data_IF_307888553300
#
_entry.id   IF_307888553300
#
_cell.length_a   1.000
_cell.length_b   1.000
_cell.length_c   1.000
_cell.angle_alpha   90.00
_cell.angle_beta   90.00
_cell.angle_gamma   90.00
#
_symmetry.space_group_name_H-M   'P 1'
#
loop_
_entity.id
_entity.type
_entity.pdbx_description
1 polymer ?
#
# COMPACT_ATOMS: atom_id res chain seq x y z
N UNK A 1 8.64 16.56 -23.50
CA UNK A 1 8.69 15.46 -23.15
C UNK A 1 8.81 15.70 -22.12
N UNK A 2 8.06 14.07 -21.00
CA UNK A 2 7.86 14.16 -20.05
C UNK A 2 9.18 13.54 -18.74
N UNK A 3 9.01 13.91 -17.90
CA UNK A 3 10.28 14.17 -16.72
C UNK A 3 10.90 12.48 -16.56
N UNK A 4 9.44 11.75 -17.07
CA UNK A 4 10.16 10.00 -16.64
C UNK A 4 11.05 9.81 -18.26
N UNK A 5 11.09 10.50 -19.51
CA UNK A 5 11.76 9.96 -20.45
C UNK A 5 12.87 10.57 -20.26
N UNK A 6 13.30 11.37 -19.25
CA UNK A 6 14.82 12.32 -18.81
C UNK A 6 15.06 10.86 -17.99
N UNK A 7 15.01 10.54 -17.36
CA UNK A 7 14.67 9.75 -15.76
C UNK A 7 14.92 8.46 -16.79
N UNK A 8 14.67 7.30 -17.25
CA UNK A 8 14.50 6.28 -18.28
C UNK A 8 16.15 6.35 -19.28
N UNK A 9 16.64 7.12 -19.10
CA UNK A 9 17.81 7.31 -20.34
C UNK A 9 18.98 7.02 -19.24
N UNK A 10 18.58 7.35 -18.21
CA UNK A 10 19.87 7.43 -16.68
C UNK A 10 19.98 5.98 -15.94
N UNK A 11 18.70 5.19 -15.55
CA UNK A 11 18.98 4.53 -15.43
C UNK A 11 18.90 2.79 -16.13
N UNK A 12 18.43 2.86 -17.19
CA UNK A 12 18.68 1.71 -18.25
C UNK A 12 19.88 1.34 -18.91
N UNK A 13 20.65 0.44 -18.35
CA UNK A 13 21.24 -0.78 -19.35
C UNK A 13 22.29 -1.40 -18.73
N UNK A 14 21.71 -2.44 -18.18
CA UNK A 14 22.83 -3.84 -17.75
C UNK A 14 21.81 -4.81 -19.43
N UNK A 15 22.64 -4.53 -20.69
CA UNK A 15 22.56 -5.25 -21.84
C UNK A 15 23.10 -7.09 -21.29
N UNK A 16 22.09 -7.64 -21.19
CA UNK A 16 22.43 -9.23 -21.20
C UNK A 16 23.21 -9.26 -22.75
N UNK A 17 24.00 -10.23 -22.87
CA UNK A 17 25.05 -10.71 -24.21
C UNK A 17 24.08 -11.87 -24.68
N UNK A 18 24.05 -11.88 -25.47
CA UNK A 18 23.06 -12.68 -26.69
C UNK A 18 24.10 -13.70 -27.30
N UNK A 19 24.17 -14.78 -26.67
CA UNK A 19 24.57 -15.95 -27.23
C UNK A 19 24.09 -16.26 -28.68
N UNK A 20 24.95 -16.37 -29.82
CA UNK A 20 24.59 -17.12 -30.72
C UNK A 20 25.17 -18.34 -30.60
N UNK A 21 23.94 -19.35 -31.12
CA UNK A 21 24.42 -20.66 -31.47
C UNK A 21 24.14 -21.01 -33.05
N UNK A 22 25.61 -21.36 -33.10
CA UNK A 22 25.79 -21.48 -34.63
C UNK A 22 24.66 -22.87 -34.87
N UNK A 23 24.41 -23.58 -35.97
CA UNK A 23 24.26 -24.55 -36.38
C UNK A 23 24.37 -24.65 -38.14
N UNK A 24 25.01 -25.59 -38.48
CA UNK A 24 25.29 -24.86 -40.00
C UNK A 24 24.16 -25.83 -40.78
N UNK A 25 23.96 -25.48 -42.08
CA UNK A 25 23.23 -26.03 -43.07
C UNK A 25 23.28 -27.63 -43.27
N UNK A 26 22.09 -28.19 -43.25
CA UNK A 26 22.27 -29.31 -44.64
C UNK A 26 21.13 -29.57 -45.53
N UNK A 27 21.46 -29.28 -46.77
CA UNK A 27 20.84 -29.53 -48.02
C UNK A 27 19.81 -31.17 -48.21
N UNK A 28 18.89 -30.80 -49.09
CA UNK A 28 18.67 -31.59 -49.85
C UNK A 28 17.18 -32.42 -50.26
N UNK A 29 16.73 -31.67 -50.73
CA UNK A 29 15.73 -32.96 -51.90
C UNK A 29 13.97 -33.36 -51.46
N UNK A 30 13.16 -33.12 -52.12
CA UNK A 30 11.91 -32.85 -52.51
C UNK A 30 11.17 -34.99 -52.64
N UNK A 31 9.79 -34.18 -52.49
CA UNK A 31 8.73 -35.07 -52.46
C UNK A 31 7.43 -35.28 -52.66
N UNK A 32 7.01 -35.58 -53.27
CA UNK A 32 5.09 -34.98 -53.60
C UNK A 32 4.17 -36.07 -53.02
N UNK A 33 3.15 -35.55 -52.96
CA UNK A 33 1.60 -36.24 -52.33
C UNK A 33 0.90 -37.14 -52.23
N UNK A 34 -0.45 -36.62 -51.92
CA UNK A 34 -1.45 -37.11 -51.10
C UNK A 34 -1.58 -37.80 -49.78
N UNK A 35 -2.73 -37.85 -49.21
CA UNK A 35 -3.72 -38.81 -48.67
C UNK A 35 -3.82 -39.78 -47.74
N UNK A 36 -5.02 -39.56 -46.94
CA UNK A 36 -5.27 -40.59 -45.66
C UNK A 36 -5.63 -40.20 -44.27
N UNK A 37 -6.58 -40.25 -43.88
CA UNK A 37 -6.89 -39.74 -42.21
C UNK A 37 -7.03 -41.64 -42.06
N UNK A 38 -6.19 -41.80 -41.26
CA UNK A 38 -6.79 -42.74 -39.76
C UNK A 38 -5.61 -42.66 -38.45
N UNK A 39 -6.55 -42.81 -37.20
CA UNK A 39 -6.83 -42.80 -36.09
C UNK A 39 -5.18 -43.38 -35.65
N UNK A 40 -4.68 -42.74 -34.59
CA UNK A 40 -3.15 -43.52 -34.22
C UNK A 40 -3.01 -42.47 -32.97
N UNK A 41 -3.51 -42.98 -31.48
CA UNK A 41 -2.46 -43.15 -30.44
C UNK A 41 -0.91 -42.70 -30.34
N UNK A 42 -1.11 -41.44 -29.40
CA UNK A 42 0.61 -40.70 -29.11
C UNK A 42 0.50 -41.21 -28.14
N UNK A 43 1.59 -41.91 -27.89
CA UNK A 43 2.25 -42.13 -26.21
C UNK A 43 2.81 -40.41 -25.88
N UNK A 44 3.22 -40.53 -24.83
CA UNK A 44 3.98 -39.51 -23.84
C UNK A 44 5.58 -38.81 -24.30
N UNK A 45 5.07 -37.41 -24.32
CA UNK A 45 6.56 -36.97 -24.71
C UNK A 45 6.64 -36.12 -23.44
N UNK A 46 8.27 -36.55 -22.60
CA UNK A 46 8.78 -35.89 -21.61
C UNK A 46 8.87 -34.29 -21.63
N UNK A 47 7.78 -33.85 -21.11
CA UNK A 47 8.83 -32.69 -21.00
C UNK A 47 9.73 -31.86 -20.14
N UNK A 48 10.70 -32.01 -20.66
CA UNK A 48 12.00 -31.54 -19.28
C UNK A 48 11.43 -30.22 -18.95
N UNK A 49 11.49 -30.48 -17.50
CA UNK A 49 11.64 -29.24 -16.50
C UNK A 49 12.45 -28.69 -16.81
N UNK A 50 12.41 -27.34 -16.65
CA UNK A 50 13.41 -26.38 -16.83
C UNK A 50 12.70 -24.78 -15.67
N UNK A 51 12.69 -25.72 -14.02
CA UNK A 51 12.27 -25.17 -13.53
C UNK A 51 13.47 -24.00 -13.51
N UNK A 52 13.09 -22.69 -13.61
CA UNK A 52 14.00 -21.71 -13.10
C UNK A 52 13.55 -21.85 -11.17
N UNK A 53 14.22 -21.95 -10.57
CA UNK A 53 14.21 -21.76 -9.31
C UNK A 53 14.07 -20.19 -8.39
N UNK A 54 12.40 -19.52 -8.42
CA UNK A 54 12.65 -18.32 -8.32
C UNK A 54 12.72 -18.70 -7.10
N UNK A 55 13.96 -18.40 -6.56
CA UNK A 55 14.12 -18.55 -4.57
C UNK A 55 12.60 -18.52 -3.76
N UNK A 56 12.22 -19.66 -3.19
CA UNK A 56 10.99 -19.65 -2.38
C UNK A 56 11.64 -19.43 -0.96
N UNK A 57 12.99 -18.84 -0.99
CA UNK A 57 13.74 -18.81 0.66
C UNK A 57 13.63 -17.92 1.43
N UNK A 58 13.44 -16.92 0.44
CA UNK A 58 12.45 -15.37 0.73
C UNK A 58 11.48 -14.84 1.63
N UNK A 59 10.23 -15.70 0.85
CA UNK A 59 8.96 -15.65 1.19
C UNK A 59 8.74 -16.24 2.53
N UNK A 60 9.82 -17.62 2.61
CA UNK A 60 9.57 -18.56 3.94
C UNK A 60 10.04 -17.55 5.20
N UNK A 61 11.30 -17.49 4.89
CA UNK A 61 12.32 -16.07 6.20
C UNK A 61 11.18 -15.15 6.66
N UNK A 62 10.35 -14.31 5.94
CA UNK A 62 9.63 -13.40 6.73
C UNK A 62 8.15 -13.69 7.61
N UNK A 63 8.11 -14.85 7.41
CA UNK A 63 6.74 -16.18 7.85
C UNK A 63 6.84 -16.10 9.27
N UNK A 64 8.26 -16.29 9.63
CA UNK A 64 8.50 -16.73 11.23
C UNK A 64 9.33 -15.66 11.86
N UNK A 65 9.19 -13.91 11.90
CA UNK A 65 9.18 -12.60 12.16
C UNK A 65 7.88 -12.32 13.17
N UNK A 66 8.48 -11.85 13.94
CA UNK A 66 7.39 -11.04 14.87
C UNK A 66 7.07 -9.45 14.05
N UNK A 67 5.76 -9.52 14.03
CA UNK A 67 4.86 -7.80 13.94
C UNK A 67 5.92 -6.76 14.22
N UNK A 68 5.95 -7.39 15.44
CA UNK A 68 7.40 -6.04 15.81
C UNK A 68 8.83 -5.91 14.73
N UNK A 69 9.32 -7.32 14.78
CA UNK A 69 10.65 -7.09 13.44
C UNK A 69 10.56 -7.05 12.57
N UNK A 70 9.15 -7.33 11.57
CA UNK A 70 8.74 -7.09 10.65
C UNK A 70 8.70 -5.37 10.44
N UNK A 71 7.42 -4.98 11.24
CA UNK A 71 8.03 -3.46 11.00
C UNK A 71 9.29 -2.91 10.96
N UNK A 72 9.93 -2.78 11.77
CA UNK A 72 11.46 -2.46 12.02
C UNK A 72 12.34 -2.46 10.54
N UNK A 73 12.11 -3.52 10.11
CA UNK A 73 12.89 -4.45 8.66
C UNK A 73 12.07 -3.07 7.39
N UNK A 74 11.06 -3.04 7.57
CA UNK A 74 10.46 -2.16 6.59
C UNK A 74 10.31 -0.68 6.79
N UNK A 75 10.13 0.05 7.76
CA UNK A 75 11.05 1.28 7.89
C UNK A 75 12.15 1.58 7.41
N UNK A 76 13.41 0.42 8.00
CA UNK A 76 14.70 0.33 7.32
C UNK A 76 14.86 0.29 6.15
N UNK A 77 13.91 0.05 5.10
CA UNK A 77 14.02 0.13 3.59
C UNK A 77 13.10 1.28 3.20
N UNK A 78 12.19 1.61 3.54
CA UNK A 78 11.84 3.04 3.46
C UNK A 78 13.08 3.84 3.47
N UNK A 79 13.68 3.78 4.75
CA UNK A 79 14.50 4.67 5.02
C UNK A 79 16.07 4.50 4.35
N UNK A 80 16.11 3.54 3.61
CA UNK A 80 17.23 3.01 3.21
C UNK A 80 16.95 3.57 1.34
N UNK A 81 15.80 3.46 0.93
CA UNK A 81 15.80 3.96 -0.04
C UNK A 81 15.57 5.67 0.07
N UNK A 82 15.32 6.13 1.14
CA UNK A 82 15.44 7.59 0.94
C UNK A 82 16.93 7.98 1.35
N UNK A 83 17.63 7.33 2.01
CA UNK A 83 19.08 7.62 2.17
C UNK A 83 19.69 7.10 0.68
N UNK A 84 19.56 6.64 -0.25
CA UNK A 84 19.89 5.80 -1.43
C UNK A 84 19.53 7.16 -2.38
N UNK A 85 18.12 7.66 -2.40
CA UNK A 85 17.63 8.81 -2.82
C UNK A 85 18.49 9.68 -2.60
N UNK A 86 18.84 10.73 -1.19
CA UNK A 86 18.90 11.68 -0.73
C UNK A 86 20.82 11.87 -1.49
N UNK A 87 21.50 9.69 -1.48
CA UNK A 87 22.46 10.01 -2.22
C UNK A 87 22.74 10.45 -3.64
N UNK A 88 22.38 9.71 -4.02
CA UNK A 88 21.99 10.11 -5.45
C UNK A 88 21.60 11.06 -5.95
N UNK A 89 20.77 12.39 -5.34
CA UNK A 89 21.01 13.27 -5.48
C UNK A 89 21.97 14.32 -5.40
N UNK A 90 23.30 14.04 -4.70
CA UNK A 90 23.96 14.50 -4.06
C UNK A 90 24.71 14.83 -5.26
N UNK A 91 25.15 13.43 -5.76
CA UNK A 91 25.51 13.36 -6.79
C UNK A 91 24.84 13.51 -8.64
N UNK A 92 23.56 14.27 -8.19
CA UNK A 92 23.29 15.05 -9.72
C UNK A 92 23.97 16.59 -9.90
N UNK A 93 24.61 17.20 -11.15
CA UNK A 93 24.88 18.57 -11.32
C UNK A 93 23.43 19.63 -10.94
N UNK A 94 22.42 19.37 -11.20
CA UNK A 94 21.21 20.28 -11.89
C UNK A 94 20.85 20.33 -10.37
N UNK A 95 20.61 21.44 -9.99
CA UNK A 95 20.34 21.79 -8.74
C UNK A 95 18.73 21.97 -8.46
N UNK A 96 18.02 22.03 -9.87
CA UNK A 96 16.77 21.87 -10.10
C UNK A 96 16.40 20.55 -9.40
N UNK A 97 16.23 19.61 -10.02
CA UNK A 97 16.61 18.17 -10.43
C UNK A 97 16.46 17.44 -8.71
N UNK A 98 17.89 18.19 -8.16
CA UNK A 98 17.70 18.09 -6.84
C UNK A 98 16.63 18.50 -5.70
N UNK A 99 15.97 20.05 -5.56
CA UNK A 99 14.95 19.61 -4.97
C UNK A 99 14.28 18.71 -5.43
N UNK A 100 13.56 18.63 -6.51
CA UNK A 100 12.37 18.49 -7.15
C UNK A 100 11.98 17.10 -6.24
N UNK A 101 13.13 15.97 -6.30
CA UNK A 101 13.34 14.73 -5.76
C UNK A 101 13.69 14.45 -4.31
N UNK A 102 13.99 15.73 -3.48
CA UNK A 102 14.40 15.56 -2.43
C UNK A 102 12.67 16.46 -1.72
N UNK A 103 12.00 17.30 -2.18
CA UNK A 103 10.55 17.54 -2.22
C UNK A 103 9.85 16.01 -2.55
N UNK A 104 9.86 15.76 -2.92
CA UNK A 104 9.33 14.41 -3.28
C UNK A 104 9.31 13.42 -2.19
N UNK A 105 10.24 12.70 -1.84
CA UNK A 105 10.62 11.88 -0.70
C UNK A 105 10.24 12.05 0.39
N UNK A 106 10.18 14.05 0.60
CA UNK A 106 9.77 14.41 1.87
C UNK A 106 8.19 14.13 2.23
N UNK A 107 7.79 14.38 0.74
CA UNK A 107 5.92 14.36 0.94
C UNK A 107 5.86 12.59 0.80
N UNK A 108 6.58 12.27 0.28
CA UNK A 108 6.28 10.65 0.39
C UNK A 108 6.05 10.22 2.28
N UNK A 109 7.58 10.31 2.61
CA UNK A 109 7.70 10.26 3.92
C UNK A 109 6.35 11.01 4.96
N UNK A 110 6.29 12.38 4.77
CA UNK A 110 5.32 12.76 5.88
C UNK A 110 3.91 12.34 5.84
N UNK A 111 3.46 11.87 4.48
CA UNK A 111 2.34 11.41 3.82
C UNK A 111 2.25 9.88 4.67
N UNK A 112 3.34 8.84 4.82
CA UNK A 112 3.17 7.87 5.44
C UNK A 112 3.21 8.11 6.87
N UNK A 113 4.09 8.76 7.10
CA UNK A 113 3.82 9.10 9.03
C UNK A 113 2.50 9.12 9.34
N UNK A 114 1.94 10.72 8.35
CA UNK A 114 0.58 11.17 8.95
C UNK A 114 -0.05 10.02 8.69
N UNK A 115 -0.35 9.29 7.83
CA UNK A 115 -1.28 7.60 7.85
C UNK A 115 -0.99 6.99 8.97
N UNK A 116 0.06 6.60 9.63
CA UNK A 116 0.10 5.81 10.58
C UNK A 116 0.01 6.51 11.49
N UNK A 117 -0.03 7.99 11.99
CA UNK A 117 -0.52 8.28 13.06
C UNK A 117 -2.01 8.56 13.31
N UNK A 118 -2.93 8.51 12.10
CA UNK A 118 -4.51 8.43 12.57
C UNK A 118 -4.80 7.17 12.47
N UNK A 119 -4.03 6.04 11.90
CA UNK A 119 -4.54 4.41 11.67
C UNK A 119 -4.28 4.34 13.46
N UNK A 120 -3.11 4.98 14.15
CA UNK A 120 -3.15 4.77 15.61
C UNK A 120 -4.27 5.62 16.78
N UNK A 121 -4.29 6.38 15.61
CA UNK A 121 -5.58 7.14 16.63
C UNK A 121 -6.69 6.08 16.46
N UNK A 122 -7.58 5.54 15.36
CA UNK A 122 -8.54 4.65 14.84
C UNK A 122 -8.02 3.15 16.16
N UNK A 123 -6.71 2.84 15.93
CA UNK A 123 -6.45 1.37 16.55
C UNK A 123 -6.24 0.26 15.26
N UNK A 124 -5.66 0.62 14.43
CA UNK A 124 -5.18 0.10 12.92
C UNK A 124 -3.81 -0.32 13.06
N UNK A 125 -3.03 -1.06 12.88
CA UNK A 125 -1.56 -1.27 12.25
C UNK A 125 -1.47 -0.42 11.84
N UNK A 126 -0.22 -0.21 11.53
CA UNK A 126 0.37 0.73 10.42
C UNK A 126 0.61 0.20 9.04
N UNK A 127 0.82 1.33 8.55
CA UNK A 127 1.02 0.74 7.11
C UNK A 127 2.42 0.59 6.81
N UNK A 128 2.83 -0.02 5.54
CA UNK A 128 4.84 -0.13 5.01
C UNK A 128 4.87 0.54 3.74
N UNK A 129 5.85 1.19 3.53
CA UNK A 129 6.11 1.38 2.21
C UNK A 129 6.19 0.74 1.80
N UNK A 130 5.87 1.10 -0.02
CA UNK A 130 5.63 0.01 -0.87
C UNK A 130 6.22 1.38 -2.09
N UNK A 131 7.24 1.21 -2.88
CA UNK A 131 8.17 1.56 -3.74
C UNK A 131 7.27 1.15 -5.29
N UNK A 132 7.08 -0.26 -5.03
CA UNK A 132 5.93 -0.60 -6.25
C UNK A 132 4.80 0.01 -6.30
N UNK A 133 4.00 0.27 -5.28
CA UNK A 133 2.64 0.98 -5.74
C UNK A 133 2.97 2.47 -5.52
N UNK A 134 4.38 3.57 -5.06
CA UNK A 134 4.65 4.60 -5.28
C UNK A 134 5.07 5.24 -6.58
N UNK A 135 5.63 4.05 -7.28
CA UNK A 135 6.02 3.88 -9.39
C UNK A 135 4.71 4.07 -10.03
N UNK A 136 3.96 3.78 -9.22
CA UNK A 136 2.36 2.83 -9.49
C UNK A 136 1.22 4.18 -9.60
N UNK A 137 1.41 4.71 -7.77
CA UNK A 137 0.89 6.41 -8.00
C UNK A 137 1.18 7.30 -8.68
N UNK A 138 2.53 7.23 -9.20
CA UNK A 138 3.14 8.49 -9.24
C UNK A 138 2.65 8.35 -11.08
N UNK A 139 2.82 7.38 -11.77
CA UNK A 139 2.42 7.39 -13.11
C UNK A 139 0.74 7.16 -13.21
N UNK A 140 0.01 7.26 -12.06
CA UNK A 140 -1.58 7.68 -12.01
C UNK A 140 -1.87 8.96 -11.93
N UNK A 141 -0.67 9.95 -11.06
CA UNK A 141 -0.48 11.15 -11.21
C UNK A 141 -0.49 11.66 -12.33
N UNK A 142 0.41 11.65 -12.93
CA UNK A 142 0.72 12.29 -14.08
C UNK A 142 -0.64 12.26 -14.78
N UNK A 143 -0.75 11.18 -15.43
CA UNK A 143 -2.01 10.67 -16.10
C UNK A 143 -3.30 11.87 -15.72
N UNK A 144 -3.69 12.06 -14.39
CA UNK A 144 -4.71 12.49 -14.03
C UNK A 144 -4.32 14.46 -13.92
N UNK A 145 -3.10 14.53 -13.20
CA UNK A 145 -3.04 16.31 -13.56
C UNK A 145 -2.98 16.50 -14.69
N UNK A 146 -2.19 15.79 -16.09
CA UNK A 146 -2.44 15.88 -17.44
C UNK A 146 -4.12 15.81 -18.12
N UNK A 147 -5.04 14.96 -17.53
CA UNK A 147 -6.69 15.43 -17.84
C UNK A 147 -6.96 15.81 -16.89
N UNK A 148 -6.49 16.94 -16.23
CA UNK A 148 -7.29 17.69 -15.22
C UNK A 148 -8.67 17.55 -14.73
N UNK A 149 -8.65 15.85 -14.30
CA UNK A 149 -9.65 15.28 -13.71
C UNK A 149 -9.64 13.66 -13.07
N UNK A 150 -10.52 13.50 -12.14
CA UNK A 150 -9.99 11.78 -11.48
C UNK A 150 -10.37 11.10 -12.99
N UNK A 151 -9.44 9.96 -12.72
CA UNK A 151 -9.23 8.66 -13.20
C UNK A 151 -9.22 7.69 -12.69
N UNK A 152 -10.08 6.90 -12.03
CA UNK A 152 -9.97 5.82 -11.77
C UNK A 152 -9.43 4.79 -12.30
N UNK A 153 -8.16 3.76 -11.85
CA UNK A 153 -7.76 3.04 -12.32
C UNK A 153 -8.54 1.79 -11.78
N UNK A 154 -8.59 0.41 -12.83
CA UNK A 154 -9.31 -1.20 -12.22
C UNK A 154 -7.47 -1.89 -12.00
N UNK A 155 -7.59 -1.12 -11.00
CA UNK A 155 -6.44 -2.46 -10.32
C UNK A 155 -6.92 -3.17 -9.35
N UNK A 156 -7.39 -4.48 -9.39
CA UNK A 156 -7.87 -5.91 -9.04
C UNK A 156 -7.04 -5.93 -7.76
N UNK A 157 -7.27 -5.43 -6.59
CA UNK A 157 -6.84 -5.82 -5.11
C UNK A 157 -6.04 -4.65 -4.35
N UNK A 158 -6.02 -3.90 -5.14
CA UNK A 158 -5.33 -2.11 -4.77
C UNK A 158 -6.68 -1.11 -4.39
N UNK A 159 -6.36 -0.76 -3.27
CA UNK A 159 -6.70 0.35 -2.91
C UNK A 159 -6.94 1.30 -3.41
N UNK A 160 -7.41 2.63 -3.29
CA UNK A 160 -6.83 3.94 -3.78
C UNK A 160 -7.95 5.10 -3.21
N UNK A 161 -6.98 6.58 -2.88
CA UNK A 161 -7.03 7.80 -2.56
C UNK A 161 -6.92 8.99 -3.93
N UNK A 162 -7.51 9.79 -4.17
CA UNK A 162 -7.14 10.74 -5.46
C UNK A 162 -7.70 12.01 -4.80
N UNK A 163 -7.09 13.02 -5.17
CA UNK A 163 -7.23 14.29 -5.02
C UNK A 163 -6.82 15.14 -5.98
N UNK A 164 -7.68 15.52 -6.97
CA UNK A 164 -7.57 17.14 -8.03
C UNK A 164 -7.38 18.41 -7.39
N UNK A 165 -6.63 19.15 -7.30
CA UNK A 165 -6.62 20.63 -7.15
C UNK A 165 -6.19 21.92 -7.88
N UNK A 166 -6.80 23.26 -8.40
CA UNK A 166 -6.71 23.47 -9.50
C UNK A 166 -5.35 24.71 -8.71
N UNK A 167 -4.52 24.97 -9.13
CA UNK A 167 -3.64 25.64 -8.75
C UNK A 167 -3.71 26.92 -9.23
N UNK A 168 -3.60 27.87 -8.16
CA UNK A 168 -3.71 29.68 -8.51
C UNK A 168 -2.61 30.17 -8.16
N UNK A 169 -2.24 31.53 -7.77
CA UNK A 169 -1.14 32.04 -8.16
C UNK A 169 -0.34 32.42 -6.53
N UNK A 170 -1.08 31.49 -5.57
CA UNK A 170 -0.52 31.20 -3.87
C UNK A 170 -0.81 29.78 -3.88
N UNK A 171 -1.01 29.12 -4.46
CA UNK A 171 -1.13 27.78 -4.29
C UNK A 171 0.50 27.27 -4.17
N UNK A 172 0.98 26.15 -3.14
CA UNK A 172 1.92 25.29 -2.97
C UNK A 172 1.65 23.59 -3.35
N UNK A 173 2.48 22.92 -3.33
CA UNK A 173 2.23 21.47 -3.99
C UNK A 173 2.42 21.25 -2.75
N UNK A 174 0.72 20.71 -1.86
CA UNK A 174 0.82 20.14 -0.90
C UNK A 174 1.66 19.34 0.01
N UNK A 175 1.71 19.29 0.94
CA UNK A 175 2.74 18.39 2.12
C UNK A 175 1.83 16.99 2.39
N UNK A 176 2.50 16.13 2.93
CA UNK A 176 1.82 14.70 3.20
C UNK A 176 1.03 15.11 4.29
N UNK A 177 1.05 15.56 5.55
CA UNK A 177 0.00 16.22 6.59
C UNK A 177 -0.93 16.86 5.84
N UNK A 178 -0.82 17.74 4.95
CA UNK A 178 -1.99 18.69 4.34
C UNK A 178 -3.05 17.80 3.98
N UNK A 179 -2.81 16.52 3.50
CA UNK A 179 -3.66 15.69 2.37
C UNK A 179 -3.87 14.93 3.28
N UNK A 180 -3.46 14.40 4.15
CA UNK A 180 -4.00 13.06 5.24
C UNK A 180 -4.77 14.01 6.27
N UNK A 181 -4.81 15.21 6.45
CA UNK A 181 -6.04 15.82 7.22
C UNK A 181 -7.12 15.97 6.79
N UNK A 182 -6.97 16.54 5.37
CA UNK A 182 -8.12 16.59 4.52
C UNK A 182 -8.84 14.93 4.48
N UNK A 183 -8.40 14.15 4.25
CA UNK A 183 -8.78 13.30 4.22
C UNK A 183 -9.46 12.68 5.74
N UNK A 184 -8.61 13.00 6.11
CA UNK A 184 -9.26 12.33 7.60
C UNK A 184 -10.16 13.17 8.38
N UNK A 185 -10.21 14.73 7.79
CA UNK A 185 -11.89 15.04 8.30
C UNK A 185 -12.97 14.07 7.68
N UNK A 186 -13.15 13.83 6.95
CA UNK A 186 -14.38 13.12 6.47
C UNK A 186 -14.50 11.97 7.59
N UNK A 187 -14.10 11.70 8.72
CA UNK A 187 -14.21 11.05 9.61
C UNK A 187 -15.31 11.38 10.47
N UNK A 188 -15.54 12.98 10.54
CA UNK A 188 -16.76 13.69 10.93
C UNK A 188 -17.93 12.98 9.89
N UNK A 189 -18.02 12.65 9.24
CA UNK A 189 -19.38 12.05 8.38
C UNK A 189 -19.12 10.53 8.05
N UNK A 190 -18.61 9.83 8.86
CA UNK A 190 -18.54 8.20 9.14
C UNK A 190 -19.50 7.61 10.30
N UNK A 191 -20.77 7.27 9.97
CA UNK A 191 -21.27 6.32 11.02
C UNK A 191 -20.59 5.44 11.58
N UNK A 192 -19.81 5.15 12.46
CA UNK A 192 -19.50 4.68 13.30
C UNK A 192 -20.42 3.79 14.03
N UNK A 193 -21.69 4.30 14.31
CA UNK A 193 -22.36 3.13 15.13
C UNK A 193 -23.05 1.97 13.59
N UNK A 194 -23.22 1.99 12.65
CA UNK A 194 -23.20 1.99 11.57
C UNK A 194 -22.42 1.54 10.04
N UNK A 195 -21.36 1.25 10.59
CA UNK A 195 -20.02 1.40 9.28
C UNK A 195 -20.77 0.51 7.73
N UNK A 196 -20.29 1.83 7.03
CA UNK A 196 -20.58 0.96 5.55
C UNK A 196 -20.32 2.03 4.86
N UNK A 197 -20.01 1.56 3.42
CA UNK A 197 -19.26 2.31 2.76
C UNK A 197 -20.23 3.61 2.40
N UNK A 198 -19.59 4.90 1.95
CA UNK A 198 -20.36 5.97 1.91
C UNK A 198 -19.89 7.14 1.25
N UNK A 199 -19.52 7.57 0.22
CA UNK A 199 -18.98 8.44 -0.93
C UNK A 199 -18.22 9.79 0.01
N UNK A 200 -18.84 10.22 0.74
CA UNK A 200 -18.02 11.39 1.02
C UNK A 200 -16.78 10.62 2.58
N UNK A 201 -16.85 10.00 2.97
CA UNK A 201 -15.93 9.38 3.81
C UNK A 201 -14.79 8.53 3.58
N UNK A 202 -15.17 7.58 1.64
CA UNK A 202 -14.27 7.31 1.58
C UNK A 202 -12.54 6.89 1.43
N UNK A 203 -12.32 8.10 1.59
CA UNK A 203 -10.88 8.44 1.89
C UNK A 203 -10.47 7.84 3.24
N UNK A 204 -11.40 8.75 4.36
CA UNK A 204 -10.77 8.50 5.38
C UNK A 204 -11.00 6.96 5.86
N UNK A 205 -11.87 6.02 4.64
CA UNK A 205 -12.30 4.52 5.55
C UNK A 205 -11.25 3.63 4.91
N UNK A 206 -10.72 3.93 3.78
CA UNK A 206 -9.45 3.64 3.03
C UNK A 206 -8.19 4.41 3.65
N UNK A 207 -8.03 5.16 4.40
CA UNK A 207 -6.40 5.36 4.76
C UNK A 207 -6.58 4.31 6.64
N UNK A 208 -7.77 3.95 7.29
CA UNK A 208 -7.94 3.45 8.61
C UNK A 208 -8.41 2.02 7.99
N UNK A 209 -8.08 1.39 7.54
CA UNK A 209 -8.90 0.03 6.68
C UNK A 209 -7.89 -1.34 7.30
N UNK A 210 -8.57 -1.96 8.23
CA UNK A 210 -7.30 -2.58 9.14
C UNK A 210 -6.44 -3.42 8.20
N UNK A 211 -7.19 -4.06 7.42
CA UNK A 211 -6.27 -4.77 6.45
C UNK A 211 -5.46 -4.91 5.14
N UNK A 212 -5.32 -3.17 4.66
CA UNK A 212 -4.35 -2.50 4.52
C UNK A 212 -3.18 -2.69 4.70
N UNK A 213 -2.22 -3.20 4.24
CA UNK A 213 -0.30 -3.55 4.93
C UNK A 213 0.28 -2.61 4.17
N UNK A 214 0.53 -2.35 2.94
CA UNK A 214 0.97 -1.78 2.25
C UNK A 214 0.60 -0.24 1.72
N UNK A 215 1.44 1.08 1.72
CA UNK A 215 1.02 2.28 0.59
C UNK A 215 2.43 2.63 0.02
N UNK A 216 1.74 3.35 -1.36
CA UNK A 216 2.32 4.14 -1.70
C UNK A 216 1.83 5.08 -2.35
N UNK A 217 2.52 6.44 -2.55
CA UNK A 217 2.00 7.30 -2.56
C UNK A 217 2.74 8.77 -3.72
N UNK A 218 2.08 9.30 -4.66
CA UNK A 218 2.74 10.33 -5.20
C UNK A 218 2.05 11.35 -5.36
N UNK A 219 2.67 12.85 -5.96
CA UNK A 219 1.97 14.21 -6.41
C UNK A 219 2.54 14.51 -7.62
N UNK A 220 1.71 15.23 -8.55
CA UNK A 220 2.14 15.43 -9.53
C UNK A 220 1.53 16.82 -10.04
N UNK A 221 2.20 17.61 -10.08
CA UNK A 221 1.64 19.65 -11.08
C UNK A 221 1.87 19.46 -12.15
N UNK A 222 1.09 19.71 -13.01
CA UNK A 222 0.89 20.01 -14.55
C UNK A 222 0.35 21.42 -14.44
N UNK A 223 1.51 22.50 -14.47
CA UNK A 223 1.31 23.62 -14.90
C UNK A 223 0.71 23.99 -15.47
N UNK A 224 0.73 23.60 -16.85
CA UNK A 224 0.15 24.06 -18.08
C UNK A 224 -1.04 24.59 -18.32
N UNK A 225 -1.82 23.23 -17.15
CA UNK A 225 -2.95 23.41 -16.86
C UNK A 225 -3.55 23.35 -15.30
N UNK A 226 -2.63 24.24 -14.35
CA UNK A 226 -2.39 24.36 -13.38
C UNK A 226 -3.32 23.46 -12.77
N UNK A 227 -2.96 22.10 -12.60
CA UNK A 227 -3.59 20.66 -12.16
C UNK A 227 -2.74 20.21 -11.16
N UNK A 228 -3.06 20.19 -9.88
CA UNK A 228 -2.34 19.37 -9.00
C UNK A 228 -3.03 17.71 -8.47
N UNK A 229 -2.41 16.11 -8.85
CA UNK A 229 -2.96 15.32 -8.84
C UNK A 229 -2.20 14.78 -7.59
N UNK A 230 -2.69 14.31 -6.60
CA UNK A 230 -2.52 13.60 -5.61
C UNK A 230 -3.30 12.04 -5.81
N UNK A 231 -2.30 11.11 -5.70
CA UNK A 231 -2.79 9.65 -5.86
C UNK A 231 -1.54 8.42 -4.79
N UNK A 232 -2.45 8.26 -3.86
CA UNK A 232 -2.52 7.25 -2.82
C UNK A 232 -2.92 5.89 -3.09
N UNK A 233 -1.93 4.82 -2.87
CA UNK A 233 -2.54 2.80 -3.58
C UNK A 233 -2.13 2.66 -2.38
N UNK A 234 -2.75 1.25 -2.16
CA UNK A 234 -2.80 0.48 -1.03
C UNK A 234 -3.08 -0.84 -1.22
N UNK A 235 -2.84 -1.78 -0.13
CA UNK A 235 -2.14 -3.02 -0.83
C UNK A 235 -2.36 -3.94 0.42
N UNK A 236 -3.40 -5.27 0.54
CA UNK A 236 -4.86 -5.27 -0.22
C UNK A 236 -5.42 -3.83 -0.16
N UNK A 237 -6.22 -3.38 -0.68
CA UNK A 237 -7.32 -2.58 -1.61
C UNK A 237 -8.60 -2.61 -0.05
N UNK A 238 -8.83 -1.29 0.61
CA UNK A 238 -10.40 -1.56 1.06
C UNK A 238 -11.25 -1.01 0.71
N UNK A 239 -11.98 0.14 1.33
CA UNK A 239 -13.35 -0.21 0.74
C UNK A 239 -14.61 -1.10 0.23
N UNK A 240 -13.97 -2.31 0.68
CA UNK A 240 -14.92 -3.75 0.31
C UNK A 240 -16.53 -3.33 0.97
N UNK A 241 -17.38 -3.76 0.20
CA UNK A 241 -18.67 -3.75 0.74
C UNK A 241 -19.54 -4.88 0.83
N UNK A 242 -18.76 -6.10 0.92
CA UNK A 242 -19.10 -7.08 1.49
C UNK A 242 -19.71 -7.01 2.51
N UNK A 243 -20.60 -8.00 3.22
CA UNK A 243 -21.15 -7.70 4.50
C UNK A 243 -20.32 -7.43 5.73
N UNK A 244 -20.38 -6.79 6.43
CA UNK A 244 -19.13 -7.18 7.72
C UNK A 244 -17.97 -6.32 7.61
N UNK A 245 -17.04 -5.86 6.01
CA UNK A 245 -16.04 -5.48 5.66
C UNK A 245 -16.02 -4.54 6.75
N UNK A 246 -16.84 -3.34 6.62
CA UNK A 246 -16.60 -2.09 7.24
C UNK A 246 -16.33 -2.28 8.78
N UNK A 247 -17.41 -3.02 9.34
CA UNK A 247 -17.86 -3.32 10.75
C UNK A 247 -15.98 -4.19 11.30
N UNK A 248 -15.61 -4.98 10.42
CA UNK A 248 -14.23 -5.56 10.43
C UNK A 248 -12.65 -4.65 10.54
N UNK A 249 -13.03 -3.73 9.66
CA UNK A 249 -11.88 -2.69 9.43
C UNK A 249 -11.34 -1.70 9.50
N UNK A 250 -13.16 -0.98 10.08
CA UNK A 250 -13.04 0.74 10.50
C UNK A 250 -12.89 0.72 12.32
N UNK A 251 -12.32 0.94 12.53
CA UNK A 251 -11.94 1.16 14.61
C UNK A 251 -13.60 1.62 14.87
N UNK A 252 -13.58 1.18 16.06
CA UNK A 252 -15.04 1.84 16.37
C UNK A 252 -15.30 3.92 16.95
N UNK A 253 -14.04 4.41 16.71
CA UNK A 253 -14.07 5.74 16.84
C UNK A 253 -12.65 6.15 17.94
N UNK A 254 -12.33 7.15 17.43
CA UNK A 254 -10.93 7.73 18.00
C UNK A 254 -10.70 6.97 19.54
N UNK A 255 -9.62 6.72 19.67
CA UNK A 255 -9.24 5.64 20.76
C UNK A 255 -8.60 6.87 21.90
N UNK A 256 -7.88 7.96 21.32
CA UNK A 256 -7.33 9.13 21.97
C UNK A 256 -8.81 9.96 22.65
N UNK A 257 -9.30 9.64 22.36
CA UNK A 257 -10.60 10.49 23.12
C UNK A 257 -11.70 9.23 23.83
N UNK A 258 -11.55 8.49 23.79
CA UNK A 258 -12.10 7.71 24.67
C UNK A 258 -11.41 7.68 26.26
N UNK A 259 -12.41 8.05 27.28
CA UNK A 259 -12.14 7.63 28.53
C UNK A 259 -11.18 6.16 28.76
N UNK A 260 -10.20 6.51 29.85
CA UNK A 260 -9.36 5.71 30.22
C UNK A 260 -10.13 4.18 30.83
N UNK A 261 -10.23 3.10 29.80
CA UNK A 261 -11.28 2.03 30.51
C UNK A 261 -9.81 1.45 31.24
N UNK A 262 -10.19 2.07 32.94
CA UNK A 262 -9.22 1.30 33.99
C UNK A 262 -9.43 -0.20 33.92
N UNK A 263 -8.38 -1.17 33.66
CA UNK A 263 -8.82 -2.83 33.65
C UNK A 263 -8.68 -3.50 35.35
N UNK A 264 -9.57 -2.35 35.93
CA UNK A 264 -9.86 -2.18 37.41
C UNK A 264 -10.87 -3.20 38.11
N UNK A 265 -11.70 -3.22 37.03
CA UNK A 265 -13.35 -3.82 37.30
C UNK A 265 -13.38 -5.06 37.28
N UNK A 266 -12.62 -6.56 37.41
CA UNK A 266 -13.26 -7.96 37.17
C UNK A 266 -12.12 -8.92 38.36
N UNK A 267 -12.29 -7.84 39.23
CA UNK A 267 -11.87 -8.71 40.82
C UNK A 267 -13.44 -9.35 41.32
N UNK A 268 -13.97 -10.29 40.68
CA UNK A 268 -15.28 -10.76 41.75
C UNK A 268 -15.10 -10.65 43.33
N UNK A 269 -16.03 -9.80 44.10
CA UNK A 269 -15.90 -9.95 45.05
C UNK A 269 -16.36 -11.32 45.63
N UNK A 270 -16.05 -12.22 46.36
CA UNK A 270 -15.95 -13.57 47.00
C UNK A 270 -16.08 -12.82 48.19
N UNK A 271 -17.37 -12.22 49.21
CA UNK A 271 -17.21 -12.46 50.20
C UNK A 271 -18.14 -13.70 50.94
N UNK A 272 -17.47 -14.80 51.90
CA UNK A 272 -17.83 -15.38 52.49
C UNK A 272 -18.91 -15.04 53.30
N UNK A 273 -20.65 -16.01 53.49
CA UNK A 273 -21.33 -15.95 54.18
C UNK A 273 -21.26 -16.47 55.53
N UNK A 274 -21.11 -16.21 56.53
CA UNK A 274 -20.79 -16.22 58.13
C UNK A 274 -21.66 -17.37 58.50
N UNK A 275 -21.82 -17.77 59.61
CA UNK A 275 -22.92 -19.10 60.13
C UNK A 275 -23.65 -18.06 61.54
N UNK A 276 -24.79 -17.80 61.17
CA UNK A 276 -25.61 -17.59 62.72
C UNK A 276 -25.11 -18.45 64.05
N UNK A 277 -24.21 -17.87 65.16
CA UNK A 277 -24.63 -18.54 66.35
C UNK A 277 -25.72 -18.12 67.43
N UNK A 278 -26.25 -19.46 67.41
CA UNK A 278 -27.40 -19.56 68.21
C UNK A 278 -26.87 -19.74 70.03
N UNK A 279 -27.32 -18.39 70.58
CA UNK A 279 -27.60 -18.09 71.91
C UNK A 279 -28.66 -18.79 72.69
N UNK A 280 -28.83 -20.17 73.34
CA UNK A 280 -29.82 -20.01 74.24
C UNK A 280 -28.61 -20.27 75.20
N UNK A 281 -29.14 -19.37 76.59
CA UNK A 281 -29.63 -20.14 78.13
C UNK A 281 -30.10 -18.08 78.78
N UNK A 282 -31.53 -18.36 79.29
CA UNK A 282 -31.76 -18.56 80.77
C UNK A 282 -31.23 -17.75 81.91
N UNK A 283 -31.82 -16.90 82.50
CA UNK A 283 -32.03 -16.79 83.67
C UNK A 283 -32.51 -15.30 84.57
N UNK A 284 -33.91 -15.45 85.00
CA UNK A 284 -34.77 -15.36 86.22
C UNK A 284 -35.79 -14.69 85.91
#
# INVERSE_FOLDING_TARGET
MSYFDRMKKFFGRKKLKKSKSDIPPSDGTNGVSNGGVKDGHMPSSKSTNLHAACSSDEWAVCSSMSEGERRKKFDSELDKHMMQTITDVKYILKRGAKFTAVGEVNFQRGCLDAHNNVRQKYGNPPLQWSQELADLAHSWATKVADRGKVLYPEMPGIGENMTVKTASDHTHLPTGDEIVAEWESEAGAFDFDRPRWHSKCQHFSQMVWRDSQEMGVAREWNTEKNCIAIVALYRPGGNNNAPGEFAANVGSRDVSLSPSRSLASNLKRVTISTPQKTMENNHK
#
